data_IF_097918626571
#
_entry.id   IF_097918626571
#
_cell.length_a   1.000
_cell.length_b   1.000
_cell.length_c   1.000
_cell.angle_alpha   90.00
_cell.angle_beta   90.00
_cell.angle_gamma   90.00
#
_symmetry.space_group_name_H-M   'P 1'
#
loop_
_entity.id
_entity.type
_entity.pdbx_description
1 polymer ?
#
# COMPACT_ATOMS: atom_id res chain seq x y z
N UNK A 1 46.65 -21.33 -0.30
CA UNK A 1 45.66 -21.60 1.23
C UNK A 1 44.90 -23.07 0.81
N UNK A 2 44.53 -23.04 -0.13
CA UNK A 2 43.55 -24.23 0.22
C UNK A 2 44.18 -25.73 -0.38
N UNK A 3 45.87 -25.51 -0.70
CA UNK A 3 46.21 -26.49 -1.07
C UNK A 3 47.13 -27.82 0.04
N UNK A 4 46.95 -27.42 1.50
CA UNK A 4 47.32 -27.81 2.95
C UNK A 4 45.71 -28.86 2.95
N UNK A 5 45.07 -28.87 2.41
CA UNK A 5 43.86 -29.65 2.98
C UNK A 5 43.38 -30.46 2.30
N UNK A 6 42.93 -31.93 2.54
CA UNK A 6 42.31 -33.30 2.11
C UNK A 6 41.62 -32.85 1.33
N UNK A 7 41.26 -33.58 -0.30
CA UNK A 7 39.90 -33.56 -1.55
C UNK A 7 38.48 -33.23 -0.48
N UNK A 8 38.15 -33.93 0.85
CA UNK A 8 36.79 -34.45 0.88
C UNK A 8 36.50 -32.70 1.86
N UNK A 9 38.01 -32.30 2.28
CA UNK A 9 37.89 -31.09 3.39
C UNK A 9 37.39 -29.94 2.65
N UNK A 10 38.06 -29.84 1.28
CA UNK A 10 38.35 -29.03 0.31
C UNK A 10 37.13 -28.92 -0.82
N UNK A 11 36.11 -30.11 -0.98
CA UNK A 11 34.53 -30.41 -1.35
C UNK A 11 33.74 -29.79 0.07
N UNK A 12 34.00 -29.71 0.74
CA UNK A 12 32.82 -29.47 2.22
C UNK A 12 33.02 -27.83 1.99
N UNK A 13 34.29 -27.27 1.95
CA UNK A 13 35.03 -26.09 1.74
C UNK A 13 34.05 -25.13 0.68
N UNK A 14 34.25 -25.88 -0.80
CA UNK A 14 33.67 -25.19 -1.36
C UNK A 14 32.30 -25.24 -2.02
N UNK A 15 31.48 -26.40 -1.04
CA UNK A 15 30.67 -26.13 -1.33
C UNK A 15 29.79 -25.17 0.06
N UNK A 16 30.33 -24.86 0.73
CA UNK A 16 29.85 -24.18 1.87
C UNK A 16 30.16 -23.34 1.55
N UNK A 17 31.09 -22.71 0.78
CA UNK A 17 31.28 -21.17 0.61
C UNK A 17 29.86 -20.72 -0.71
N UNK A 18 29.59 -22.13 -1.63
CA UNK A 18 28.42 -21.94 -2.37
C UNK A 18 27.57 -21.58 -2.05
N UNK A 19 27.12 -22.03 -0.80
CA UNK A 19 25.72 -22.39 -0.21
C UNK A 19 25.58 -21.83 0.89
N UNK A 20 26.32 -20.84 1.65
CA UNK A 20 26.81 -19.30 2.36
C UNK A 20 26.36 -18.06 0.99
N UNK A 21 27.31 -18.18 -0.27
CA UNK A 21 27.13 -16.99 -0.87
C UNK A 21 25.64 -17.10 -1.51
N UNK A 22 25.02 -18.52 -2.11
CA UNK A 22 23.85 -18.66 -2.39
C UNK A 22 22.54 -18.01 -1.64
N UNK A 23 22.76 -18.59 -0.15
CA UNK A 23 21.83 -18.17 0.62
C UNK A 23 21.73 -16.68 1.03
N UNK A 24 23.28 -16.02 1.06
CA UNK A 24 23.24 -14.38 1.32
C UNK A 24 22.79 -14.13 0.46
N UNK A 25 23.01 -13.78 -1.19
CA UNK A 25 22.23 -13.41 -2.25
C UNK A 25 21.08 -13.73 -2.22
N UNK A 26 20.08 -14.72 -2.13
CA UNK A 26 18.74 -14.92 -2.07
C UNK A 26 18.13 -14.09 -0.74
N UNK A 27 18.43 -14.11 0.15
CA UNK A 27 18.02 -13.25 1.61
C UNK A 27 18.30 -11.85 0.95
N UNK A 28 19.08 -11.14 0.72
CA UNK A 28 19.43 -10.05 0.77
C UNK A 28 18.60 -9.68 -0.20
N UNK A 29 18.04 -10.34 -1.02
CA UNK A 29 17.14 -9.61 -2.69
C UNK A 29 15.97 -9.77 -2.06
N UNK A 30 15.59 -10.81 -0.96
CA UNK A 30 14.10 -11.13 -0.42
C UNK A 30 13.89 -9.78 0.61
N UNK A 31 14.87 -9.63 1.32
CA UNK A 31 14.44 -8.76 2.03
C UNK A 31 14.27 -7.51 1.76
N UNK A 32 14.53 -6.74 0.14
CA UNK A 32 14.47 -5.91 -0.61
C UNK A 32 12.83 -5.53 -1.16
N UNK A 33 11.98 -6.80 -0.64
CA UNK A 33 10.85 -6.71 -1.03
C UNK A 33 10.08 -5.93 0.08
N UNK A 34 9.67 -6.36 0.81
CA UNK A 34 8.88 -5.32 1.89
C UNK A 34 9.77 -3.50 1.77
N UNK A 35 8.27 -3.16 1.96
CA UNK A 35 8.73 -1.68 2.06
C UNK A 35 7.45 -0.53 2.68
N UNK A 36 7.76 0.95 2.29
CA UNK A 36 6.42 1.73 3.12
C UNK A 36 5.48 1.34 2.26
N UNK A 37 5.45 1.19 0.47
CA UNK A 37 4.20 1.16 0.28
C UNK A 37 3.53 -0.26 0.70
N UNK A 38 4.23 -1.36 1.72
CA UNK A 38 3.19 -2.83 2.27
C UNK A 38 2.37 -2.25 3.52
N UNK A 39 3.16 -1.41 3.82
CA UNK A 39 2.88 -0.42 5.05
C UNK A 39 1.12 0.28 4.66
N UNK A 40 1.60 1.17 3.59
CA UNK A 40 0.22 1.37 3.12
C UNK A 40 -0.74 0.42 2.81
N UNK A 41 -0.31 -0.54 2.33
CA UNK A 41 -1.42 -1.32 1.32
C UNK A 41 -2.15 -1.90 2.61
N UNK A 42 -1.30 -2.07 3.52
CA UNK A 42 -2.17 -2.33 5.13
C UNK A 42 -3.36 -2.18 5.57
N UNK A 43 -2.75 -0.83 5.52
CA UNK A 43 -3.84 0.45 6.14
C UNK A 43 -4.97 0.73 5.23
N UNK A 44 -4.99 0.65 3.64
CA UNK A 44 -5.62 0.95 2.95
C UNK A 44 -6.84 -0.46 3.09
N UNK A 45 -6.23 -2.11 3.03
CA UNK A 45 -6.99 -3.29 3.44
C UNK A 45 -7.73 -2.97 4.93
N UNK A 46 -6.83 -2.15 5.87
CA UNK A 46 -7.61 -1.58 6.90
C UNK A 46 -9.14 -1.15 6.99
N UNK A 47 -9.03 0.04 6.01
CA UNK A 47 -9.94 1.38 5.90
C UNK A 47 -10.70 0.41 4.82
N UNK A 48 -10.74 -0.40 4.03
CA UNK A 48 -11.43 -1.08 3.12
C UNK A 48 -12.79 -1.96 4.04
N UNK A 49 -11.77 -2.82 4.99
CA UNK A 49 -12.62 -3.39 5.86
C UNK A 49 -13.58 -2.86 6.63
N UNK A 50 -13.47 -1.42 6.91
CA UNK A 50 -14.29 -0.51 7.37
C UNK A 50 -15.50 -0.18 6.77
N UNK A 51 -15.24 0.29 5.15
CA UNK A 51 -15.50 0.98 4.24
C UNK A 51 -17.28 -0.51 3.69
N UNK A 52 -16.60 -1.30 3.72
CA UNK A 52 -17.67 -2.53 3.38
C UNK A 52 -18.92 -2.65 4.83
N UNK A 53 -17.89 -2.49 5.86
CA UNK A 53 -18.40 -2.53 7.30
C UNK A 53 -19.61 -1.61 7.16
N UNK A 54 -19.28 -0.22 6.77
CA UNK A 54 -20.13 0.68 6.78
C UNK A 54 -20.96 1.27 5.53
N UNK A 55 -21.09 0.31 5.00
CA UNK A 55 -21.65 0.61 3.45
C UNK A 55 -21.41 -0.91 3.22
N UNK A 56 -22.24 -1.41 3.43
CA UNK A 56 -22.26 -3.03 3.09
C UNK A 56 -23.14 -3.31 1.51
N UNK A 57 -22.37 -4.13 0.68
CA UNK A 57 -23.46 -3.96 -0.69
C UNK A 57 -24.65 -4.26 -0.84
N UNK A 58 -25.54 -3.59 -1.43
CA UNK A 58 -26.83 -3.46 -1.66
C UNK A 58 -27.43 -2.70 -0.76
N UNK A 59 -27.18 -2.18 0.34
CA UNK A 59 -27.63 -1.46 1.76
C UNK A 59 -28.12 0.16 1.01
N UNK A 60 -27.22 0.52 0.42
CA UNK A 60 -27.06 2.08 0.19
C UNK A 60 -26.97 2.08 -1.00
N UNK A 61 -28.33 1.62 -1.98
CA UNK A 61 -27.86 1.93 -2.95
C UNK A 61 -29.24 2.89 -3.69
N UNK A 62 -28.47 3.85 -4.62
CA UNK A 62 -28.90 5.35 -4.60
C UNK A 62 -30.17 4.95 -5.09
N UNK A 63 -31.62 5.39 -5.13
CA UNK A 63 -32.77 5.35 -5.93
C UNK A 63 -32.63 6.48 -7.58
N UNK A 64 -32.41 6.43 -8.28
CA UNK A 64 -32.88 7.28 -9.50
C UNK A 64 -34.19 8.11 -9.82
N UNK A 65 -34.98 7.48 -8.87
CA UNK A 65 -36.24 7.89 -8.97
C UNK A 65 -36.57 9.14 -7.76
N UNK A 66 -35.63 8.91 -6.75
CA UNK A 66 -35.89 9.84 -5.64
C UNK A 66 -35.29 11.41 -6.23
N UNK A 67 -36.07 11.91 -6.11
CA UNK A 67 -35.78 13.56 -6.08
C UNK A 67 -34.57 14.06 -5.47
N UNK A 68 -33.92 13.34 -4.95
CA UNK A 68 -32.95 13.73 -3.92
C UNK A 68 -31.62 12.81 -4.82
N UNK A 69 -31.81 12.43 -6.05
CA UNK A 69 -30.42 11.54 -6.68
C UNK A 69 -29.35 12.55 -6.63
N UNK A 70 -29.81 13.37 -7.76
CA UNK A 70 -28.94 14.60 -8.33
C UNK A 70 -27.97 14.99 -6.80
N UNK A 71 -28.76 15.64 -5.71
CA UNK A 71 -28.51 16.05 -4.85
C UNK A 71 -27.61 15.44 -3.96
N UNK A 72 -27.81 13.67 -3.92
CA UNK A 72 -26.88 13.37 -3.03
C UNK A 72 -25.28 12.89 -4.10
N UNK A 73 -25.51 12.86 -5.12
CA UNK A 73 -24.83 12.41 -6.08
C UNK A 73 -23.46 13.70 -6.21
N UNK A 74 -24.32 14.49 -6.79
CA UNK A 74 -23.63 15.81 -7.04
C UNK A 74 -22.76 17.25 -6.13
N UNK A 75 -23.61 17.10 -5.14
CA UNK A 75 -23.34 17.17 -3.77
C UNK A 75 -22.42 16.88 -2.25
N UNK A 76 -22.82 15.77 -2.19
CA UNK A 76 -22.72 14.80 -1.19
C UNK A 76 -21.45 13.99 -1.81
N UNK A 77 -21.77 12.75 -2.75
CA UNK A 77 -20.44 12.09 -2.98
C UNK A 77 -19.37 12.93 -3.86
N UNK A 78 -19.24 13.83 -4.84
CA UNK A 78 -18.61 14.69 -5.36
C UNK A 78 -17.80 15.48 -4.14
N UNK A 79 -18.39 16.21 -3.79
CA UNK A 79 -17.89 16.70 -2.35
C UNK A 79 -16.89 16.15 -1.46
N UNK A 80 -17.48 14.76 -1.06
CA UNK A 80 -16.57 13.57 -0.56
C UNK A 80 -15.26 13.49 -1.14
N UNK A 81 -15.28 13.68 -2.25
CA UNK A 81 -13.51 13.42 -2.94
C UNK A 81 -12.68 14.38 -2.82
N UNK A 82 -13.69 15.16 -2.83
CA UNK A 82 -12.53 17.06 -2.52
C UNK A 82 -12.31 16.89 -1.04
N UNK A 83 -13.33 16.49 0.20
CA UNK A 83 -12.78 16.57 1.50
C UNK A 83 -11.72 15.44 1.68
N UNK A 84 -12.34 14.35 1.24
CA UNK A 84 -11.22 13.54 1.51
C UNK A 84 -9.57 13.98 0.78
N UNK A 85 -9.38 14.50 0.03
CA UNK A 85 -8.38 15.40 -0.77
C UNK A 85 -7.23 16.33 -0.14
N UNK A 86 -8.51 17.34 0.10
CA UNK A 86 -8.11 18.89 1.09
C UNK A 86 -8.06 18.22 2.39
N UNK A 87 -8.72 17.27 3.30
CA UNK A 87 -8.33 16.60 4.54
C UNK A 87 -6.74 16.41 4.88
N UNK A 88 -6.12 16.06 3.72
CA UNK A 88 -4.66 15.87 3.55
C UNK A 88 -3.60 16.95 3.82
N UNK A 89 -4.33 17.69 3.25
CA UNK A 89 -3.18 19.10 3.16
C UNK A 89 -3.33 19.91 4.27
N UNK A 90 -1.72 20.28 4.38
CA UNK A 90 -1.71 21.39 5.83
C UNK A 90 -1.42 22.38 5.20
N UNK A 91 -2.52 23.31 5.97
CA UNK A 91 -2.95 24.49 5.50
C UNK A 91 -2.00 25.23 6.25
N UNK A 92 -1.33 24.93 7.36
CA UNK A 92 -0.43 26.01 8.06
C UNK A 92 1.07 26.12 7.14
N UNK A 93 0.96 25.39 6.12
CA UNK A 93 2.36 25.24 5.61
C UNK A 93 1.57 26.00 4.06
N UNK A 94 2.14 27.11 3.73
CA UNK A 94 1.50 27.90 2.62
C UNK A 94 2.34 27.40 1.31
N UNK A 95 2.91 26.48 1.27
CA UNK A 95 3.67 25.69 0.24
C UNK A 95 2.66 25.28 -0.41
N UNK A 96 2.23 24.08 0.61
CA UNK A 96 1.57 22.90 0.20
C UNK A 96 0.33 23.29 0.17
N UNK A 97 -0.54 24.29 0.84
CA UNK A 97 -1.83 25.28 0.50
C UNK A 97 -1.85 25.78 -0.64
N UNK A 98 -0.91 26.74 -1.47
CA UNK A 98 -0.88 27.11 -2.27
C UNK A 98 -0.59 26.21 -3.87
N UNK A 99 -0.56 25.30 -3.77
CA UNK A 99 0.10 24.29 -4.57
C UNK A 99 -0.93 23.38 -4.63
N UNK A 100 -1.15 22.27 -3.86
CA UNK A 100 -2.11 21.78 -3.47
C UNK A 100 -3.78 21.39 -3.43
N UNK A 101 -3.93 22.73 -2.99
CA UNK A 101 -5.58 22.91 -2.75
C UNK A 101 -6.14 22.61 -3.91
N UNK A 102 -5.67 23.78 -5.02
CA UNK A 102 -6.52 24.00 -6.56
C UNK A 102 -6.39 22.46 -7.18
N UNK A 103 -5.13 21.95 -6.75
CA UNK A 103 -4.37 20.74 -7.57
C UNK A 103 -5.42 19.16 -7.48
N UNK A 104 -5.60 19.52 -5.79
CA UNK A 104 -6.37 17.85 -5.25
C UNK A 104 -7.85 18.72 -5.81
N UNK A 105 -8.37 19.59 -5.82
CA UNK A 105 -9.61 19.82 -6.04
C UNK A 105 -10.00 19.27 -7.43
N UNK A 106 -9.65 19.78 -8.36
CA UNK A 106 -9.44 19.76 -9.44
C UNK A 106 -9.39 18.13 -10.32
N UNK A 107 -8.49 17.56 -9.39
CA UNK A 107 -8.45 16.12 -9.59
C UNK A 107 -9.14 15.38 -8.89
N UNK A 108 -9.59 15.47 -8.02
CA UNK A 108 -11.04 15.34 -7.34
C UNK A 108 -12.64 15.27 -8.20
N UNK A 109 -12.30 16.04 -8.57
CA UNK A 109 -13.31 16.68 -9.34
C UNK A 109 -13.95 15.98 -10.67
N UNK A 110 -12.37 15.60 -11.40
CA UNK A 110 -12.32 14.92 -12.61
C UNK A 110 -12.15 13.64 -12.16
N UNK A 111 -11.68 13.18 -11.30
CA UNK A 111 -12.15 11.64 -10.99
C UNK A 111 -13.44 11.39 -10.59
N UNK A 112 -13.95 12.12 -10.57
CA UNK A 112 -15.58 11.83 -9.73
C UNK A 112 -16.02 12.37 -11.18
N UNK A 113 -15.71 13.15 -12.26
CA UNK A 113 -16.25 12.89 -13.62
C UNK A 113 -16.16 12.15 -14.39
N UNK A 114 -14.92 11.68 -14.34
CA UNK A 114 -13.99 9.67 -14.64
C UNK A 114 -15.36 8.91 -14.55
N UNK A 115 -15.66 8.58 -13.39
CA UNK A 115 -15.91 7.54 -12.69
C UNK A 115 -17.77 7.53 -12.36
N UNK A 116 -18.11 8.69 -12.16
CA UNK A 116 -19.70 8.69 -11.84
C UNK A 116 -19.93 9.46 -12.52
N UNK A 117 -20.02 10.90 -12.89
CA UNK A 117 -20.92 11.86 -14.05
C UNK A 117 -21.73 11.42 -14.92
N UNK A 118 -21.28 10.06 -16.03
CA UNK A 118 -21.89 9.59 -17.01
C UNK A 118 -22.65 8.90 -16.20
N UNK A 119 -22.93 7.79 -15.03
CA UNK A 119 -23.68 6.76 -14.54
C UNK A 119 -24.69 8.04 -13.84
N UNK A 120 -24.39 9.26 -13.62
CA UNK A 120 -25.78 9.94 -13.00
C UNK A 120 -26.55 10.75 -13.75
N UNK A 121 -25.97 10.62 -14.61
CA UNK A 121 -26.53 11.55 -16.14
C UNK A 121 -27.77 10.43 -16.64
N UNK A 122 -27.15 9.21 -17.26
CA UNK A 122 -28.07 8.19 -17.00
C UNK A 122 -29.26 7.74 -16.50
N UNK A 123 -28.77 8.19 -15.26
CA UNK A 123 -29.77 8.16 -14.11
C UNK A 123 -30.04 6.30 -13.42
N UNK A 124 -28.80 6.35 -13.60
CA UNK A 124 -28.34 4.73 -12.76
C UNK A 124 -28.18 4.03 -11.65
N UNK A 125 -29.03 3.21 -10.73
CA UNK A 125 -29.14 2.57 -9.77
C UNK A 125 -27.15 2.44 -9.24
N UNK A 126 -27.23 3.51 -8.42
CA UNK A 126 -25.51 3.42 -7.99
C UNK A 126 -25.23 2.81 -6.15
N UNK A 127 -24.95 2.00 -5.75
CA UNK A 127 -24.53 1.72 -4.89
C UNK A 127 -23.08 2.34 -3.85
N UNK A 128 -23.58 2.50 -2.99
CA UNK A 128 -22.61 3.81 -1.99
C UNK A 128 -21.10 2.47 -1.35
N UNK A 129 -21.57 1.17 -1.55
CA UNK A 129 -20.59 0.63 -1.63
C UNK A 129 -19.19 0.53 -2.62
N UNK A 130 -19.89 0.44 -4.00
CA UNK A 130 -18.98 0.46 -4.73
C UNK A 130 -18.18 2.05 -5.00
N UNK A 131 -18.83 3.20 -4.63
CA UNK A 131 -18.44 4.65 -3.89
C UNK A 131 -17.25 4.31 -3.30
N UNK A 132 -17.35 3.83 -2.33
CA UNK A 132 -16.78 3.38 -1.13
C UNK A 132 -15.56 2.76 -1.46
N UNK A 133 -15.06 1.70 -2.22
CA UNK A 133 -13.98 0.95 -2.89
C UNK A 133 -13.54 2.26 -3.70
N UNK A 134 -13.99 2.69 -4.43
CA UNK A 134 -13.38 3.59 -5.80
C UNK A 134 -12.90 4.79 -4.54
N UNK A 135 -13.40 5.27 -3.33
CA UNK A 135 -12.04 6.14 -2.40
C UNK A 135 -11.07 5.32 -2.12
N UNK A 136 -10.78 4.34 -2.44
CA UNK A 136 -9.61 3.72 -1.60
C UNK A 136 -8.75 3.93 -3.05
N UNK A 137 -9.33 3.29 -4.55
CA UNK A 137 -8.92 3.53 -5.71
C UNK A 137 -8.42 5.13 -5.85
N UNK A 138 -9.16 6.09 -5.65
CA UNK A 138 -8.94 7.40 -5.53
C UNK A 138 -7.62 8.42 -4.80
N UNK A 139 -7.46 7.53 -3.55
CA UNK A 139 -6.40 7.36 -2.52
C UNK A 139 -5.15 6.98 -2.92
N UNK A 140 -5.10 6.10 -4.26
CA UNK A 140 -4.16 5.34 -4.08
C UNK A 140 -3.82 6.21 -5.40
N UNK A 141 -4.54 6.59 -6.30
CA UNK A 141 -4.09 7.19 -7.09
C UNK A 141 -3.35 8.75 -6.94
N UNK A 142 -4.45 9.62 -6.08
CA UNK A 142 -3.24 10.98 -5.60
C UNK A 142 -2.30 10.52 -4.87
N UNK A 143 -2.09 9.36 -4.15
CA UNK A 143 -0.77 8.92 -3.52
C UNK A 143 0.20 8.70 -5.20
N UNK A 144 0.02 7.99 -6.09
CA UNK A 144 0.74 7.88 -6.96
C UNK A 144 1.16 9.20 -8.29
N UNK A 145 -0.20 10.23 -7.69
CA UNK A 145 0.60 11.64 -8.92
C UNK A 145 1.13 12.53 -7.82
N UNK A 146 0.96 12.47 -6.28
CA UNK A 146 1.85 14.04 -5.68
C UNK A 146 2.39 13.24 -4.43
N UNK A 147 2.73 12.02 -3.67
CA UNK A 147 3.40 11.25 -2.91
C UNK A 147 4.53 10.63 -3.81
N UNK A 148 5.46 10.41 -2.46
CA UNK A 148 6.82 9.55 -2.96
C UNK A 148 6.47 7.94 -3.54
N UNK A 149 7.15 7.39 -4.57
CA UNK A 149 7.11 6.78 -5.17
C UNK A 149 6.96 5.77 -4.17
N UNK A 150 7.57 5.38 -3.07
CA UNK A 150 8.02 4.24 -1.89
C UNK A 150 7.09 3.99 -1.42
N UNK A 151 5.53 5.30 -1.59
CA UNK A 151 4.46 4.74 -0.57
C UNK A 151 3.43 3.93 -1.20
N UNK A 152 3.81 3.47 -1.82
CA UNK A 152 2.67 3.10 -3.23
C UNK A 152 2.77 2.05 -3.98
N UNK A 153 4.66 1.52 -3.89
CA UNK A 153 5.26 0.42 -4.40
C UNK A 153 5.53 -0.11 -3.57
N UNK A 154 6.56 -1.88 -4.19
CA UNK A 154 7.29 -2.38 -2.72
C UNK A 154 8.67 -2.19 -3.13
N UNK A 155 9.37 -2.08 -2.12
CA UNK A 155 11.09 -2.15 -1.84
C UNK A 155 11.70 -2.23 -3.20
N UNK A 156 11.57 -3.30 -4.09
CA UNK A 156 11.88 -3.68 -4.69
C UNK A 156 12.13 -3.03 -6.06
N UNK A 157 10.53 -2.49 -6.31
CA UNK A 157 10.42 -1.33 -7.12
C UNK A 157 10.76 -0.06 -6.91
N UNK A 158 10.87 0.60 -5.71
CA UNK A 158 11.36 1.38 -5.34
C UNK A 158 12.88 1.78 -5.37
N UNK A 159 13.64 1.05 -5.16
CA UNK A 159 15.12 0.68 -5.62
C UNK A 159 15.65 0.86 -6.84
N UNK A 160 14.76 -0.33 -7.89
CA UNK A 160 15.26 0.24 -9.01
C UNK A 160 14.28 1.45 -9.97
N UNK A 161 13.69 2.68 -9.28
CA UNK A 161 12.74 3.39 -9.59
C UNK A 161 13.91 4.94 -10.10
N UNK A 162 13.46 5.49 -10.98
CA UNK A 162 14.28 6.48 -10.82
C UNK A 162 14.36 7.59 -9.87
N UNK A 163 15.92 8.17 -9.55
CA UNK A 163 15.99 8.34 -8.07
C UNK A 163 15.17 7.98 -7.14
N UNK A 164 15.18 6.40 -7.18
CA UNK A 164 14.50 5.97 -5.95
C UNK A 164 15.52 5.58 -4.80
N UNK A 165 16.53 5.35 -5.06
CA UNK A 165 18.15 5.44 -4.02
C UNK A 165 18.32 6.67 -3.24
N UNK A 166 18.35 7.71 -4.35
CA UNK A 166 17.83 9.13 -3.43
C UNK A 166 17.06 9.81 -2.38
N UNK A 167 16.22 9.26 -3.06
CA UNK A 167 14.57 9.47 -2.27
C UNK A 167 14.34 8.34 -0.92
N UNK A 168 14.98 6.83 -1.06
CA UNK A 168 14.83 5.86 -0.06
C UNK A 168 15.95 6.57 1.05
N UNK A 169 17.29 7.26 0.73
CA UNK A 169 18.10 7.95 1.81
C UNK A 169 17.75 9.35 2.12
N UNK A 170 16.90 9.79 1.34
CA UNK A 170 16.46 11.13 1.35
C UNK A 170 15.58 12.02 3.25
N UNK A 171 16.19 12.57 3.59
CA UNK A 171 15.50 13.20 4.94
C UNK A 171 14.17 13.56 4.66
N UNK A 172 14.19 13.83 3.70
CA UNK A 172 12.57 14.60 3.37
C UNK A 172 11.35 13.17 3.31
N UNK A 173 12.10 11.95 3.04
CA UNK A 173 11.20 10.64 3.25
C UNK A 173 10.75 10.44 4.28
N UNK A 174 12.03 10.45 5.65
CA UNK A 174 11.96 9.88 6.39
C UNK A 174 10.65 10.98 7.38
N UNK A 175 11.17 12.53 7.18
CA UNK A 175 9.95 12.97 7.91
C UNK A 175 8.37 13.06 7.80
N UNK A 176 8.36 12.28 6.31
CA UNK A 176 6.60 12.67 5.33
C UNK A 176 6.70 11.35 6.24
N UNK A 177 7.69 10.65 6.25
CA UNK A 177 6.78 9.22 7.00
C UNK A 177 6.98 9.14 8.49
N UNK A 178 7.54 10.14 9.37
CA UNK A 178 7.25 10.09 10.15
C UNK A 178 5.79 10.50 11.15
N UNK A 179 5.75 12.41 9.78
CA UNK A 179 4.72 12.95 9.97
C UNK A 179 3.47 11.88 9.60
N UNK A 180 3.11 10.83 8.41
CA UNK A 180 2.10 10.05 8.09
C UNK A 180 1.75 9.07 9.23
N UNK A 181 2.72 8.82 9.77
CA UNK A 181 2.72 7.59 10.37
C UNK A 181 2.00 7.86 12.06
N UNK A 182 2.68 9.23 12.45
CA UNK A 182 2.33 9.70 13.71
C UNK A 182 0.99 9.59 14.23
N UNK A 183 0.10 9.09 15.70
CA UNK A 183 -0.79 9.09 15.84
C UNK A 183 -1.44 10.36 16.60
N UNK A 184 -1.79 11.13 16.69
CA UNK A 184 -2.98 11.72 17.77
C UNK A 184 -4.04 11.57 18.42
N UNK A 185 -4.12 12.14 20.06
CA UNK A 185 -5.17 11.82 20.22
C UNK A 185 -6.55 12.50 19.24
N UNK A 186 -7.39 11.78 19.18
CA UNK A 186 -8.34 12.09 17.85
C UNK A 186 -9.09 13.24 18.35
N UNK A 187 -9.61 13.95 19.59
CA UNK A 187 -10.27 15.12 19.63
C UNK A 187 -9.06 16.17 19.08
N UNK A 188 -7.90 16.19 19.83
CA UNK A 188 -7.00 17.05 19.52
C UNK A 188 -6.95 17.16 18.14
N UNK A 189 -6.71 15.76 17.24
CA UNK A 189 -6.79 16.33 15.87
C UNK A 189 -7.89 16.80 15.37
N UNK A 190 -8.87 16.41 15.92
CA UNK A 190 -10.35 17.06 15.14
C UNK A 190 -10.42 18.64 15.78
N UNK A 191 -9.60 18.89 16.55
CA UNK A 191 -9.89 21.00 16.92
C UNK A 191 -9.07 21.07 16.38
N UNK A 192 -8.08 20.63 15.15
CA UNK A 192 -7.71 21.27 14.03
C UNK A 192 -8.25 21.25 12.61
N UNK A 193 -8.79 20.50 12.72
CA UNK A 193 -9.83 20.48 11.08
C UNK A 193 -10.74 21.86 11.35
N UNK A 194 -11.40 22.54 10.22
CA UNK A 194 -12.12 23.64 9.58
C UNK A 194 -12.77 23.10 8.87
N UNK A 195 -13.95 22.33 8.77
CA UNK A 195 -15.00 21.91 7.90
C UNK A 195 -16.63 22.22 8.34
N UNK A 196 -17.41 22.26 6.83
CA UNK A 196 -19.09 22.36 6.87
C UNK A 196 -19.21 21.11 7.01
N UNK A 197 -20.48 21.21 7.30
CA UNK A 197 -21.52 19.50 7.17
C UNK A 197 -20.97 18.70 8.50
N UNK A 198 -21.35 17.59 8.18
CA UNK A 198 -21.91 16.64 7.38
C UNK A 198 -23.25 17.01 7.06
N UNK A 199 -23.61 17.13 5.22
CA UNK A 199 -25.07 17.61 5.24
C UNK A 199 -25.59 17.44 4.14
N UNK A 200 -26.62 17.75 3.53
CA UNK A 200 -27.49 18.08 2.09
C UNK A 200 -26.88 18.26 1.25
N UNK A 201 -25.71 19.47 1.46
CA UNK A 201 -24.77 20.16 1.06
C UNK A 201 -23.52 19.41 0.72
N UNK A 202 -23.07 18.06 1.51
CA UNK A 202 -21.75 18.17 1.40
C UNK A 202 -20.85 18.00 2.63
N UNK A 203 -19.60 17.48 2.55
CA UNK A 203 -18.33 18.04 3.27
C UNK A 203 -17.34 18.93 3.13
N UNK A 204 -17.62 20.00 3.20
CA UNK A 204 -16.43 20.92 2.96
C UNK A 204 -15.44 21.03 4.16
N UNK A 205 -14.35 20.81 3.60
CA UNK A 205 -13.23 21.45 4.79
C UNK A 205 -12.36 22.29 3.64
N UNK A 206 -12.61 23.50 5.20
CA UNK A 206 -12.15 24.36 5.04
C UNK A 206 -10.58 24.76 5.52
N UNK A 207 -9.67 23.90 6.48
CA UNK A 207 -8.56 23.79 6.93
C UNK A 207 -8.41 22.75 7.78
N UNK A 208 -6.97 21.95 7.88
CA UNK A 208 -6.17 20.97 8.06
C UNK A 208 -5.29 20.88 8.42
N UNK A 209 -4.45 20.16 9.54
CA UNK A 209 -3.07 20.53 9.92
C UNK A 209 -2.30 19.74 9.14
N UNK A 210 -2.89 18.51 8.19
CA UNK A 210 -2.26 17.80 7.22
C UNK A 210 -2.33 16.31 7.57
N UNK A 211 -1.83 15.30 6.75
CA UNK A 211 -2.37 14.17 6.48
C UNK A 211 -1.51 13.09 7.93
N UNK A 212 -2.10 13.21 9.28
CA UNK A 212 -1.84 12.47 9.95
C UNK A 212 -2.96 10.89 9.92
N UNK A 213 -1.94 10.04 9.02
CA UNK A 213 -2.92 8.79 8.04
C UNK A 213 -3.76 8.17 8.65
N UNK A 214 -3.85 7.75 9.58
CA UNK A 214 -4.82 7.30 10.76
C UNK A 214 -5.93 8.12 11.50
N UNK A 215 -5.60 9.16 11.99
CA UNK A 215 -7.00 9.96 12.36
C UNK A 215 -7.28 10.58 11.53
N UNK A 216 -6.89 11.04 10.57
CA UNK A 216 -7.32 11.35 9.20
C UNK A 216 -8.48 10.64 8.49
N UNK A 217 -8.08 9.29 8.40
CA UNK A 217 -9.16 8.20 7.98
C UNK A 217 -10.34 7.82 9.13
N UNK A 218 -9.83 7.95 10.33
CA UNK A 218 -10.91 7.70 11.22
C UNK A 218 -12.15 9.01 11.34
N UNK A 219 -11.10 10.30 11.23
CA UNK A 219 -12.65 11.13 11.30
C UNK A 219 -13.24 11.12 9.94
N UNK A 220 -12.62 10.92 8.47
CA UNK A 220 -13.45 11.04 7.17
C UNK A 220 -14.22 10.11 7.36
N UNK A 221 -13.91 8.34 7.85
CA UNK A 221 -14.98 7.09 7.58
C UNK A 221 -16.20 7.92 8.74
N UNK A 222 -15.88 8.54 9.90
CA UNK A 222 -17.09 9.14 10.66
C UNK A 222 -17.59 10.23 10.50
N UNK A 223 -17.31 10.97 9.32
CA UNK A 223 -18.15 11.53 8.30
C UNK A 223 -19.03 11.03 7.57
N UNK A 224 -18.40 10.29 7.29
CA UNK A 224 -19.41 8.97 6.00
C UNK A 224 -20.65 8.29 7.07
N UNK A 225 -20.41 8.26 7.71
CA UNK A 225 -21.29 7.73 8.68
C UNK A 225 -22.18 8.64 9.09
N UNK A 226 -21.94 10.10 9.54
CA UNK A 226 -22.69 10.87 9.67
C UNK A 226 -23.66 11.46 8.28
N UNK A 227 -22.99 11.32 7.30
CA UNK A 227 -23.43 11.69 6.03
C UNK A 227 -24.78 10.58 5.77
N UNK A 228 -24.40 9.36 6.10
CA UNK A 228 -25.36 8.06 5.87
C UNK A 228 -26.72 8.61 6.45
N UNK A 229 -26.41 8.96 7.79
CA UNK A 229 -26.67 8.92 9.05
C UNK A 229 -28.44 10.11 8.47
N UNK A 230 -27.71 10.84 8.41
CA UNK A 230 -28.45 12.03 7.58
C UNK A 230 -28.99 12.07 6.76
N UNK A 231 -28.15 11.40 5.65
CA UNK A 231 -29.31 10.71 4.55
C UNK A 231 -30.55 10.30 4.62
N UNK A 232 -30.47 9.08 5.38
CA UNK A 232 -31.37 8.07 5.65
C UNK A 232 -32.36 8.47 6.57
N UNK A 233 -32.31 9.36 7.19
CA UNK A 233 -33.22 10.04 8.49
C UNK A 233 -34.66 10.68 8.13
N UNK A 234 -34.75 11.10 6.60
CA UNK A 234 -36.07 11.17 6.28
C UNK A 234 -37.01 10.05 6.15
N UNK A 235 -35.92 8.67 5.94
CA UNK A 235 -37.00 7.63 5.60
C UNK A 235 -37.29 7.22 6.80
N UNK A 236 -36.99 7.59 7.60
CA UNK A 236 -37.63 7.27 9.21
C UNK A 236 -39.26 7.94 9.57
N UNK A 237 -39.28 8.75 8.44
CA UNK A 237 -40.50 9.82 8.46
C UNK A 237 -41.44 9.29 7.34
N UNK A 238 -41.01 9.39 6.08
CA UNK A 238 -41.67 8.10 5.25
C UNK A 238 -40.77 7.75 4.14
N UNK A 239 -41.04 5.84 3.64
CA UNK A 239 -40.26 5.52 2.99
C UNK A 239 -39.89 6.47 1.30
N UNK A 240 -41.08 6.92 1.36
CA UNK A 240 -40.96 7.92 -0.06
C UNK A 240 -39.93 9.19 -0.26
N UNK A 241 -39.64 9.75 0.72
CA UNK A 241 -38.54 11.02 0.56
C UNK A 241 -36.90 10.07 1.38
N UNK A 242 -36.68 8.84 1.18
CA UNK A 242 -35.54 8.22 1.01
C UNK A 242 -35.08 8.18 -0.47
N UNK A 243 -33.29 8.49 -0.41
CA UNK A 243 -32.50 8.82 -1.64
C UNK A 243 -32.75 7.45 -1.88
N UNK A 244 -32.37 6.16 -0.98
CA UNK A 244 -32.31 4.82 -0.96
C UNK A 244 -33.83 3.60 -1.24
N UNK A 245 -32.96 2.78 -2.25
CA UNK A 245 -33.70 1.56 -2.83
C UNK A 245 -34.61 1.23 -1.89
N UNK A 246 -34.07 0.47 -0.89
CA UNK A 246 -33.93 -0.07 0.44
C UNK A 246 -34.07 0.78 1.93
N UNK A 247 -35.09 1.52 1.66
CA UNK A 247 -34.88 2.51 2.66
C UNK A 247 -34.93 2.12 4.51
N UNK A 248 -35.53 0.92 4.44
CA UNK A 248 -35.87 0.19 5.89
C UNK A 248 -34.46 -0.52 6.46
N UNK A 249 -33.58 -1.08 5.41
CA UNK A 249 -32.19 -1.16 5.08
C UNK A 249 -31.13 -0.80 5.52
N UNK A 250 -31.10 0.31 4.86
CA UNK A 250 -30.46 1.50 4.75
C UNK A 250 -30.41 2.24 5.62
N UNK A 251 -32.03 2.56 6.67
CA UNK A 251 -32.30 3.13 7.88
C UNK A 251 -31.31 2.01 9.12
N UNK A 252 -31.49 0.71 8.83
CA UNK A 252 -31.12 0.19 10.12
C UNK A 252 -29.81 0.05 10.38
N UNK A 253 -29.28 0.21 9.25
CA UNK A 253 -27.40 -0.19 9.11
C UNK A 253 -26.47 1.45 9.28
N UNK A 254 -27.53 2.34 8.66
CA UNK A 254 -27.20 3.30 9.23
C UNK A 254 -27.14 3.92 11.11
N UNK A 255 -28.39 3.39 11.70
CA UNK A 255 -28.54 3.61 12.83
C UNK A 255 -27.23 2.60 13.60
N UNK A 256 -27.33 1.20 13.25
CA UNK A 256 -25.98 0.49 13.75
C UNK A 256 -24.70 1.08 13.76
N UNK A 257 -24.56 1.37 12.66
CA UNK A 257 -23.21 2.89 12.43
C UNK A 257 -22.97 3.77 13.35
N UNK A 258 -23.79 4.37 13.72
CA UNK A 258 -23.99 5.50 14.60
C UNK A 258 -23.57 5.48 15.92
N UNK A 259 -24.03 3.44 16.09
CA UNK A 259 -23.60 3.32 17.39
C UNK A 259 -22.43 2.63 18.11
N UNK A 260 -21.84 2.69 16.97
CA UNK A 260 -20.17 2.08 16.35
C UNK A 260 -19.09 2.45 15.61
N UNK A 261 -18.94 4.26 15.57
CA UNK A 261 -18.00 4.98 15.04
C UNK A 261 -16.57 4.48 14.90
N UNK A 262 -16.07 4.24 13.77
CA UNK A 262 -14.74 4.21 13.77
C UNK A 262 -13.77 5.06 14.86
N UNK A 263 -12.93 3.75 15.12
CA UNK A 263 -12.12 4.71 15.79
C UNK A 263 -10.61 4.65 15.43
N UNK A 264 -9.28 5.01 16.06
CA UNK A 264 -8.04 4.60 15.93
C UNK A 264 -7.76 3.34 16.03
N UNK A 265 -8.36 2.73 16.81
CA UNK A 265 -7.66 1.08 17.30
C UNK A 265 -8.46 0.18 16.16
N UNK A 266 -9.37 0.45 15.42
CA UNK A 266 -10.26 -0.54 14.16
C UNK A 266 -9.40 0.02 13.16
N UNK A 267 -8.62 0.34 12.98
CA UNK A 267 -7.64 0.70 11.76
C UNK A 267 -5.83 0.02 12.22
N UNK A 268 -5.32 -0.26 10.67
CA UNK A 268 -3.65 -0.72 11.36
C UNK A 268 -3.14 0.54 11.06
N UNK A 269 -2.12 0.29 12.17
CA UNK A 269 -1.24 1.32 12.08
C UNK A 269 0.31 1.39 11.42
N UNK A 270 0.40 2.19 10.55
CA UNK A 270 1.57 2.13 9.80
C UNK A 270 3.37 2.33 10.29
N UNK A 271 3.76 1.41 10.55
CA UNK A 271 5.42 1.80 10.90
C UNK A 271 6.08 1.91 10.05
N UNK A 272 6.10 3.22 8.86
CA UNK A 272 6.97 3.88 7.99
C UNK A 272 7.86 3.88 8.33
N UNK A 273 8.61 4.66 9.36
CA UNK A 273 9.77 4.79 10.00
C UNK A 273 10.96 3.35 10.02
N UNK A 274 10.19 2.24 10.74
CA UNK A 274 10.75 1.14 10.50
C UNK A 274 10.90 0.29 9.18
N UNK A 275 9.63 0.55 8.21
CA UNK A 275 9.92 -0.01 6.89
C UNK A 275 10.91 0.49 6.15
N UNK A 276 11.04 2.07 6.36
CA UNK A 276 12.14 2.41 5.63
C UNK A 276 13.85 2.04 6.06
N UNK A 277 13.93 1.98 7.45
CA UNK A 277 14.93 1.76 7.91
C UNK A 277 15.27 0.15 7.51
N UNK A 278 14.79 -0.62 8.13
CA UNK A 278 14.09 -2.22 7.03
C UNK A 278 15.00 -1.53 5.17
N UNK A 279 14.78 -0.97 4.52
CA UNK A 279 14.90 -1.22 3.30
C UNK A 279 16.21 -0.61 2.62
N UNK A 280 16.22 0.72 3.32
CA UNK A 280 17.62 1.30 3.57
C UNK A 280 19.07 0.10 4.21
N UNK A 281 18.78 -0.74 4.74
CA UNK A 281 19.47 -1.65 5.56
C UNK A 281 19.69 -3.22 4.85
N UNK A 282 18.37 -3.21 3.81
CA UNK A 282 18.47 -4.41 2.77
C UNK A 282 19.11 -3.97 1.53
N UNK A 283 18.63 -2.27 1.18
CA UNK A 283 19.42 -1.94 -0.12
C UNK A 283 20.84 -1.80 -0.01
N UNK A 284 21.64 -1.72 1.34
CA UNK A 284 23.17 -1.73 1.68
C UNK A 284 23.50 -3.45 1.30
N UNK A 285 23.01 -4.40 1.89
CA UNK A 285 22.95 -5.76 1.49
C UNK A 285 23.03 -6.48 0.43
N UNK A 286 22.00 -6.03 -0.22
CA UNK A 286 21.91 -6.21 -1.57
C UNK A 286 22.87 -5.39 -2.73
N UNK A 287 23.64 -5.02 -2.58
CA UNK A 287 24.43 -4.32 -3.17
C UNK A 287 26.13 -4.60 -2.72
N UNK A 288 25.86 -5.54 -1.21
CA UNK A 288 27.05 -6.47 -1.26
C UNK A 288 27.04 -7.39 -2.36
N UNK A 289 26.14 -8.11 -2.60
CA UNK A 289 26.14 -9.02 -3.79
C UNK A 289 27.36 -8.93 -4.92
N UNK A 290 27.45 -7.41 -5.39
CA UNK A 290 28.38 -7.13 -6.32
C UNK A 290 29.36 -7.14 -6.09
N UNK A 291 30.07 -8.08 -4.67
CA UNK A 291 31.03 -7.96 -4.58
C UNK A 291 31.42 -9.44 -3.85
N UNK A 292 30.53 -9.56 -3.06
CA UNK A 292 30.71 -11.31 -2.35
C UNK A 292 29.83 -12.23 -3.18
N UNK A 293 29.13 -11.90 -4.13
CA UNK A 293 28.54 -13.29 -4.88
C UNK A 293 30.37 -13.13 -6.31
N UNK A 294 30.72 -12.43 -6.54
CA UNK A 294 32.09 -12.77 -7.43
C UNK A 294 33.48 -13.01 -6.88
N UNK A 295 33.38 -12.85 -4.95
CA UNK A 295 34.31 -13.20 -4.44
C UNK A 295 33.89 -14.98 -4.42
N UNK A 296 32.73 -15.34 -3.52
CA UNK A 296 32.26 -16.34 -3.07
C UNK A 296 32.63 -17.29 -4.63
N UNK A 297 32.27 -17.11 -5.46
CA UNK A 297 32.48 -17.60 -7.07
C UNK A 297 34.08 -18.10 -7.12
N UNK A 298 34.86 -17.32 -6.77
CA UNK A 298 36.35 -17.01 -7.25
C UNK A 298 36.94 -18.10 -6.00
N UNK A 299 36.62 -17.85 -4.67
CA UNK A 299 37.42 -18.64 -3.76
C UNK A 299 36.24 -20.11 -3.62
N UNK A 300 35.43 -20.37 -4.39
CA UNK A 300 34.74 -21.96 -4.41
C UNK A 300 35.35 -22.33 -5.70
N UNK A 301 35.53 -22.10 -6.25
CA UNK A 301 36.25 -22.14 -7.94
C UNK A 301 37.98 -22.94 -7.06
N UNK A 302 38.87 -21.97 -6.48
CA UNK A 302 40.19 -22.46 -5.93
C UNK A 302 40.28 -23.41 -4.84
N UNK A 303 38.60 -23.23 -3.92
CA UNK A 303 38.73 -24.38 -3.44
C UNK A 303 38.47 -25.85 -3.90
N UNK A 304 37.73 -25.46 -5.10
CA UNK A 304 37.52 -26.80 -6.29
C UNK A 304 38.31 -27.32 -6.89
N UNK A 305 38.82 -26.54 -7.81
CA UNK A 305 39.84 -26.86 -8.84
C UNK A 305 40.61 -27.67 -8.71
N UNK A 306 40.96 -28.30 -7.95
CA UNK A 306 42.14 -29.46 -7.84
C UNK A 306 41.41 -31.11 -7.49
N UNK A 307 40.29 -30.77 -6.79
CA UNK A 307 39.71 -31.92 -6.57
C UNK A 307 38.82 -32.60 -7.39
N UNK A 308 38.72 -31.74 -9.03
CA UNK A 308 37.92 -32.26 -10.24
C UNK A 308 39.04 -32.87 -11.08
N UNK A 309 40.35 -32.42 -11.18
CA UNK A 309 41.45 -32.67 -11.81
C UNK A 309 41.77 -34.47 -11.14
N UNK A 310 42.05 -34.85 -10.18
CA UNK A 310 42.20 -36.10 -9.65
C UNK A 310 40.67 -36.70 -9.77
N UNK A 311 40.11 -36.52 -10.13
CA UNK A 311 39.18 -37.38 -10.20
C UNK A 311 39.07 -37.91 -11.94
N UNK A 312 39.50 -36.83 -12.54
CA UNK A 312 39.51 -37.38 -14.04
C UNK A 312 41.00 -38.34 -13.76
N UNK A 313 42.10 -37.96 -13.64
CA UNK A 313 43.44 -38.86 -12.83
C UNK A 313 42.59 -40.35 -12.40
N UNK A 314 42.00 -40.16 -12.26
CA UNK A 314 41.76 -41.62 -11.25
C UNK A 314 41.25 -42.44 -12.25
N UNK A 315 39.81 -41.84 -12.57
CA UNK A 315 39.19 -42.68 -13.33
C UNK A 315 40.11 -42.83 -15.05
N UNK A 316 40.50 -41.92 -15.31
CA UNK A 316 41.50 -42.53 -16.37
C UNK A 316 42.45 -43.61 -16.22
N UNK A 317 43.24 -43.74 -15.02
CA UNK A 317 43.89 -44.88 -14.32
C UNK A 317 43.37 -45.90 -14.04
N UNK A 318 42.15 -45.91 -13.74
CA UNK A 318 41.48 -47.29 -13.79
C UNK A 318 40.97 -47.73 -15.55
N UNK A 319 41.01 -47.06 -15.90
CA UNK A 319 39.84 -47.20 -17.55
C UNK A 319 41.26 -47.74 -18.39
N UNK A 320 42.87 -47.28 -18.06
CA UNK A 320 43.59 -47.97 -18.77
C UNK A 320 44.60 -49.40 -17.82
N UNK A 321 43.71 -49.72 -16.56
CA UNK A 321 44.06 -50.75 -15.74
C UNK A 321 43.35 -52.03 -15.70
N UNK A 322 42.31 -51.76 -16.07
CA UNK A 322 41.44 -52.68 -16.66
C UNK A 322 41.54 -53.28 -17.87
N UNK A 323 42.21 -53.75 -17.98
CA UNK A 323 42.70 -54.53 -20.04
C UNK A 323 41.09 -54.78 -20.59
N UNK A 324 40.98 -54.57 -21.56
CA UNK A 324 39.68 -54.81 -22.23
C UNK A 324 40.22 -56.57 -22.75
N UNK A 325 39.54 -57.14 -21.85
CA UNK A 325 39.29 -58.59 -22.06
C UNK A 325 38.90 -59.19 -23.60
N UNK A 326 39.32 -58.80 -24.35
CA UNK A 326 39.07 -59.15 -25.76
C UNK A 326 38.06 -60.60 -25.59
N UNK A 327 37.00 -61.03 -25.53
CA UNK A 327 36.68 -62.14 -25.82
C UNK A 327 37.11 -62.78 -26.86
N UNK A 328 37.77 -64.45 -26.73
CA UNK A 328 37.87 -65.31 -27.22
C UNK A 328 37.38 -66.61 -27.15
N UNK A 329 36.13 -66.49 -27.32
CA UNK A 329 35.54 -67.94 -27.75
C UNK A 329 35.40 -67.99 -29.32
N UNK A 330 35.83 -69.32 -29.36
CA UNK A 330 35.76 -70.46 -30.69
C UNK A 330 34.58 -69.99 -30.77
#
# INVERSE_FOLDING_TARGET
MFKKYNNKKRRIIGFSIIAATAAFGVTSTALTIPGVGLQSLKLINSVEKQIKKIMPKGTFVVNPQSPLYSMVMDSVIKKSYVADALSTVNWMNEEEKNTLVDAYTDFANQWYDDHWAAKVEAKEEIDLHDVGLNFIEFDEAIAQKYHSYGFVNTGIQWMFHKNGTTEIFAEETYEIGLYQQTILNQDVYESYLQYEGPGITGLVVNSSIGSYLVNNKVWFLNQQIISLSNATAPSAISPSLSPFKDSAKALEQAQKNAQTPVTVDDLYHPNFIAALGLMKFAYVLFYFNIAIIPAGAVFSYLALKNTVTEKKTKTKKEKTLKPENKGGEK
#
